data_IF_808003661483
#
_entry.id   IF_808003661483
#
_cell.length_a   1.000
_cell.length_b   1.000
_cell.length_c   1.000
_cell.angle_alpha   90.00
_cell.angle_beta   90.00
_cell.angle_gamma   90.00
#
_symmetry.space_group_name_H-M   'P 1'
#
loop_
_entity.id
_entity.type
_entity.pdbx_description
1 polymer ?
#
# COMPACT_ATOMS: atom_id res chain seq x y z
N UNK A 1 11.61 -6.63 -3.93
CA UNK A 1 11.07 -5.54 -4.95
C UNK A 1 12.56 -4.90 -5.45
N UNK A 2 12.50 -5.25 -6.95
CA UNK A 2 13.15 -3.67 -7.90
C UNK A 2 12.59 -3.21 -9.26
N UNK A 3 13.04 -1.84 -9.46
CA UNK A 3 12.14 -1.47 -10.64
C UNK A 3 13.06 -2.02 -11.93
N UNK A 4 12.12 -2.20 -12.95
CA UNK A 4 12.48 -2.51 -14.62
C UNK A 4 13.68 -1.44 -14.86
N UNK A 5 14.90 -1.44 -15.65
CA UNK A 5 15.43 -0.48 -16.28
C UNK A 5 14.72 0.54 -17.18
N UNK A 6 15.34 1.34 -16.96
CA UNK A 6 14.38 2.96 -17.48
C UNK A 6 13.16 3.57 -17.26
N UNK A 7 12.94 2.59 -15.55
CA UNK A 7 11.95 3.12 -14.94
C UNK A 7 12.26 4.30 -14.16
N UNK A 8 11.58 5.15 -13.95
CA UNK A 8 11.76 5.87 -12.34
C UNK A 8 11.82 5.39 -11.18
N UNK A 9 12.96 4.88 -10.25
CA UNK A 9 12.30 4.62 -8.91
C UNK A 9 11.12 5.66 -7.88
N UNK A 10 10.39 4.98 -7.47
CA UNK A 10 8.98 5.68 -7.19
C UNK A 10 9.29 5.86 -5.45
N UNK A 11 8.75 7.24 -5.06
CA UNK A 11 9.40 7.45 -4.05
C UNK A 11 8.73 6.73 -2.97
N UNK A 12 9.34 6.22 -2.36
CA UNK A 12 9.21 5.28 -0.87
C UNK A 12 8.77 5.90 0.45
N UNK A 13 8.73 7.40 0.35
CA UNK A 13 8.41 7.94 1.65
C UNK A 13 6.61 8.20 1.55
N UNK A 14 6.37 8.36 0.20
CA UNK A 14 4.72 7.66 0.43
C UNK A 14 4.20 6.76 0.70
N UNK A 15 3.44 6.73 2.04
CA UNK A 15 3.00 5.18 2.49
C UNK A 15 2.55 4.24 1.57
N UNK A 16 1.37 4.73 0.31
CA UNK A 16 0.33 3.55 -0.48
C UNK A 16 1.49 3.58 -1.66
N UNK A 17 2.86 4.37 -1.71
CA UNK A 17 4.11 3.74 -2.46
C UNK A 17 4.49 2.56 -1.20
N UNK A 18 5.02 2.57 -0.23
CA UNK A 18 5.88 1.62 0.80
C UNK A 18 5.01 0.72 0.71
N UNK A 19 3.57 0.78 1.11
CA UNK A 19 2.07 -0.74 0.90
C UNK A 19 2.48 -1.44 -0.09
N UNK A 20 2.45 -0.69 -1.41
CA UNK A 20 2.42 -1.38 -2.89
C UNK A 20 3.76 -1.96 -2.61
N UNK A 21 5.16 -1.30 -2.25
CA UNK A 21 6.50 -2.22 -2.51
C UNK A 21 6.42 -3.26 -1.49
N UNK A 22 5.84 -3.20 0.13
CA UNK A 22 5.70 -4.17 0.71
C UNK A 22 4.83 -5.20 0.18
N UNK A 23 3.77 -5.33 -0.35
CA UNK A 23 2.84 -6.50 -0.60
C UNK A 23 3.75 -6.89 -2.26
N UNK A 24 4.78 -6.45 -2.63
CA UNK A 24 5.60 -7.09 -3.63
C UNK A 24 6.53 -7.96 -3.17
N UNK A 25 7.18 -7.68 -1.78
CA UNK A 25 7.79 -8.53 -1.29
C UNK A 25 7.38 -9.49 -0.28
N UNK A 26 5.99 -9.27 -0.37
CA UNK A 26 5.43 -10.24 0.31
C UNK A 26 3.97 -11.56 -0.27
N UNK A 27 4.19 -11.00 -1.24
CA UNK A 27 3.08 -11.64 -2.13
C UNK A 27 3.56 -12.46 -2.72
N UNK A 28 2.43 -12.76 -3.85
CA UNK A 28 2.66 -14.58 -4.37
C UNK A 28 3.12 -14.00 -5.81
N UNK A 29 4.15 -13.88 -6.48
CA UNK A 29 4.11 -14.28 -7.94
C UNK A 29 3.59 -15.12 -9.08
N UNK A 30 2.68 -14.03 -9.67
CA UNK A 30 1.68 -14.92 -10.58
C UNK A 30 1.96 -15.47 -11.85
N UNK A 31 1.60 -16.40 -12.47
CA UNK A 31 1.86 -17.12 -13.39
C UNK A 31 1.31 -16.30 -14.98
N UNK A 32 1.75 -16.64 -15.60
CA UNK A 32 1.18 -15.84 -17.07
C UNK A 32 -0.51 -15.57 -17.23
N UNK A 33 -1.29 -16.37 -16.78
CA UNK A 33 -2.43 -16.97 -17.10
C UNK A 33 -3.16 -15.79 -15.82
N UNK A 34 -2.71 -15.89 -14.59
CA UNK A 34 -3.16 -15.10 -13.56
C UNK A 34 -2.43 -13.70 -13.44
N UNK A 35 -1.69 -13.44 -14.20
CA UNK A 35 -1.28 -12.05 -14.74
C UNK A 35 -2.60 -10.89 -14.72
N UNK A 36 -2.57 -9.86 -14.44
CA UNK A 36 -3.05 -8.62 -14.78
C UNK A 36 -2.40 -8.31 -16.30
N UNK A 37 -3.34 -7.64 -17.01
CA UNK A 37 -3.31 -7.30 -18.33
C UNK A 37 -2.21 -6.30 -18.34
N UNK A 38 -2.21 -5.28 -17.59
CA UNK A 38 -1.17 -4.56 -17.77
C UNK A 38 0.54 -5.21 -17.29
N UNK A 39 0.39 -6.00 -16.78
CA UNK A 39 2.16 -6.60 -16.13
C UNK A 39 1.87 -7.94 -17.65
N UNK A 40 1.41 -8.73 -17.87
CA UNK A 40 1.53 -9.29 -19.18
C UNK A 40 2.02 -8.66 -20.55
N UNK A 41 1.93 -7.01 -20.44
CA UNK A 41 2.20 -6.04 -21.09
C UNK A 41 3.76 -6.04 -20.78
N UNK A 42 3.90 -5.69 -19.70
CA UNK A 42 5.23 -5.17 -19.08
C UNK A 42 5.20 -4.06 -19.35
N UNK A 43 3.81 -2.97 -18.58
CA UNK A 43 3.80 -1.86 -18.13
C UNK A 43 4.10 -1.60 -16.78
N UNK A 44 4.26 -2.21 -15.70
CA UNK A 44 4.51 -2.26 -14.18
C UNK A 44 5.90 -1.75 -14.16
N UNK A 45 5.93 -1.22 -13.26
CA UNK A 45 7.26 -0.57 -12.52
C UNK A 45 8.16 -1.77 -12.38
N UNK A 46 7.99 -2.80 -11.42
CA UNK A 46 8.53 -4.06 -11.43
C UNK A 46 8.11 -5.06 -12.52
N UNK A 47 9.27 -5.85 -12.81
CA UNK A 47 8.89 -6.90 -13.73
C UNK A 47 7.87 -8.20 -13.57
N UNK A 48 8.12 -8.02 -11.93
CA UNK A 48 6.76 -9.45 -11.59
C UNK A 48 5.23 -8.89 -10.87
N UNK A 49 4.29 -9.65 -11.51
CA UNK A 49 2.88 -9.71 -11.23
C UNK A 49 2.52 -10.10 -10.03
N UNK A 50 3.25 -9.55 -8.77
CA UNK A 50 2.89 -9.72 -7.05
C UNK A 50 1.48 -9.65 -6.69
N UNK A 51 0.63 -10.54 -5.96
CA UNK A 51 -0.65 -10.37 -5.60
C UNK A 51 -0.41 -10.66 -3.69
N UNK A 52 -1.08 -10.62 -2.99
CA UNK A 52 -1.48 -11.08 -1.80
C UNK A 52 -2.68 -11.26 -1.66
N UNK A 53 -3.07 -12.66 -1.52
CA UNK A 53 -4.44 -13.01 -1.53
C UNK A 53 -5.28 -12.72 -0.26
N UNK A 54 -6.93 -12.04 -0.59
CA UNK A 54 -7.75 -11.17 0.52
C UNK A 54 -7.08 -9.77 0.61
N UNK A 55 -6.31 -9.22 0.12
CA UNK A 55 -5.92 -7.72 0.33
C UNK A 55 -5.86 -6.79 -1.39
N UNK A 56 -6.60 -5.32 -0.63
CA UNK A 56 -6.65 -4.81 -2.32
C UNK A 56 -7.21 -5.07 -3.14
N UNK A 57 -8.18 -5.79 -2.84
CA UNK A 57 -9.36 -6.76 -3.55
C UNK A 57 -8.15 -7.25 -5.33
N UNK A 58 -7.41 -8.32 -4.93
CA UNK A 58 -7.04 -8.92 -5.64
C UNK A 58 -6.07 -7.97 -6.50
N UNK A 59 -5.83 -6.66 -6.34
CA UNK A 59 -4.74 -5.88 -7.20
C UNK A 59 -3.41 -6.12 -7.05
N UNK A 60 -2.73 -5.95 -8.21
CA UNK A 60 -1.05 -6.89 -8.07
C UNK A 60 -0.65 -5.46 -7.61
N UNK A 61 1.00 -5.55 -6.97
CA UNK A 61 1.88 -4.46 -6.92
C UNK A 61 1.85 -3.30 -7.33
N UNK A 62 2.14 -3.81 -8.68
CA UNK A 62 2.37 -2.81 -9.69
C UNK A 62 1.06 -2.08 -10.23
N UNK A 63 -0.19 -2.24 -9.85
CA UNK A 63 -1.38 -1.62 -10.18
C UNK A 63 -1.54 -0.58 -9.08
N UNK A 64 -0.91 -1.60 -7.74
CA UNK A 64 -1.68 -0.57 -6.75
C UNK A 64 0.18 0.62 -6.90
N UNK A 65 1.26 0.65 -7.06
CA UNK A 65 2.23 1.56 -7.13
C UNK A 65 1.78 2.83 -8.83
N UNK A 66 0.66 2.50 -9.91
CA UNK A 66 0.16 3.12 -10.84
C UNK A 66 -1.00 4.16 -10.08
N UNK A 67 -1.53 3.26 -9.75
CA UNK A 67 -3.06 4.42 -8.80
C UNK A 67 -2.13 5.47 -8.26
N UNK A 68 -1.03 5.25 -7.59
CA UNK A 68 -0.48 6.38 -6.85
C UNK A 68 -0.02 7.49 -7.34
N UNK A 69 0.72 7.05 -8.76
CA UNK A 69 0.87 8.11 -9.51
C UNK A 69 0.10 9.04 -10.58
N UNK A 70 -1.12 8.00 -10.74
CA UNK A 70 -2.40 9.00 -11.54
C UNK A 70 -3.66 9.85 -10.51
N UNK A 71 -3.10 10.04 -8.99
CA UNK A 71 -3.83 10.67 -8.24
C UNK A 71 -2.95 11.46 -7.75
N UNK A 72 -2.86 13.23 -8.53
CA UNK A 72 -2.66 14.28 -7.83
C UNK A 72 -3.36 14.40 -6.87
N UNK A 73 -2.92 14.61 -5.56
CA UNK A 73 -3.34 15.41 -4.36
C UNK A 73 -3.99 14.03 -3.01
N UNK A 74 -4.05 13.08 -3.50
CA UNK A 74 -4.47 11.42 -2.29
C UNK A 74 -3.31 11.66 -1.13
N UNK A 75 -3.13 13.04 -0.62
CA UNK A 75 -3.45 12.74 0.77
C UNK A 75 -3.64 11.39 1.35
N UNK A 76 -2.88 10.52 2.23
CA UNK A 76 -3.34 9.54 2.97
C UNK A 76 -4.63 10.29 3.62
N UNK A 77 -5.81 10.04 3.33
CA UNK A 77 -7.38 9.53 4.85
C UNK A 77 -6.50 9.34 5.83
N UNK A 78 -6.05 10.27 6.81
CA UNK A 78 -5.75 9.36 8.32
C UNK A 78 -6.32 8.57 8.63
N UNK A 79 -6.03 7.12 8.76
CA UNK A 79 -6.69 5.32 9.46
C UNK A 79 -6.93 6.19 10.82
N UNK A 80 -7.98 6.82 11.35
CA UNK A 80 -8.70 6.82 12.27
C UNK A 80 -7.86 6.41 13.53
N UNK A 81 -7.21 6.67 14.17
CA UNK A 81 -6.36 6.04 15.19
C UNK A 81 -7.00 5.77 16.75
N UNK A 82 -7.76 4.68 16.47
CA UNK A 82 -8.33 4.47 17.29
C UNK A 82 -7.50 3.91 18.59
N UNK A 83 -7.14 4.43 19.37
CA UNK A 83 -6.73 4.07 20.70
C UNK A 83 -7.42 5.33 21.37
N UNK A 84 -8.26 4.56 22.04
CA UNK A 84 -9.53 4.94 22.51
C UNK A 84 -8.79 5.93 23.75
N UNK A 85 -9.65 7.22 23.86
CA UNK A 85 -9.67 8.07 25.01
C UNK A 85 -9.64 7.12 26.84
N UNK A 86 -7.84 7.29 26.83
CA UNK A 86 -8.37 7.04 28.17
C UNK A 86 -8.78 7.55 29.40
N UNK A 87 -9.35 7.42 29.54
CA UNK A 87 -10.33 8.02 30.89
C UNK A 87 -9.90 8.52 31.57
N UNK A 88 -9.90 10.13 31.62
CA UNK A 88 -9.42 10.59 33.04
C UNK A 88 -10.62 10.89 33.93
N UNK A 89 -10.47 9.36 34.95
CA UNK A 89 -11.28 9.96 35.86
C UNK A 89 -10.59 9.64 37.11
N UNK A 90 -10.27 10.89 38.09
CA UNK A 90 -9.99 10.77 39.22
C UNK A 90 -10.17 11.83 40.09
N UNK A 91 -10.62 11.30 40.90
CA UNK A 91 -11.97 11.94 41.98
C UNK A 91 -11.87 13.19 42.36
N UNK A 92 -12.78 13.74 42.59
CA UNK A 92 -12.76 15.13 44.02
C UNK A 92 -13.04 14.18 44.92
N UNK A 93 -12.33 14.48 45.92
CA UNK A 93 -12.33 14.13 47.61
C UNK A 93 -12.14 15.47 48.11
N UNK A 94 -13.45 15.73 48.58
CA UNK A 94 -13.61 17.37 49.60
C UNK A 94 -12.87 16.66 51.13
N UNK A 95 -12.18 17.74 51.37
CA UNK A 95 -11.60 17.79 52.63
C UNK A 95 -13.28 18.39 53.67
N UNK A 96 -12.84 17.88 54.87
CA UNK A 96 -14.07 18.31 56.08
C UNK A 96 -13.56 19.17 56.79
#
# INVERSE_FOLDING_TARGET
WRARPGRASPDISQTPVLEAVMLHERGDLQNSEEQCSKCRKGDGISAECVKMPGIYNGACSNCLLARTSNRPGSSGRPIRSYSAERRSISATISPS
#
